data_IF_159534367794
#
_entry.id   IF_159534367794
#
_cell.length_a   1.000
_cell.length_b   1.000
_cell.length_c   1.000
_cell.angle_alpha   90.00
_cell.angle_beta   90.00
_cell.angle_gamma   90.00
#
_symmetry.space_group_name_H-M   'P 1'
#
loop_
_entity.id
_entity.type
_entity.pdbx_description
1 polymer ?
#
# COMPACT_ATOMS: atom_id res chain seq x y z
N UNK A 1 8.26 6.91 13.01
CA UNK A 1 8.19 5.49 13.13
C UNK A 1 8.89 4.62 14.44
N UNK A 2 10.11 5.29 14.69
CA UNK A 2 10.44 4.75 16.10
C UNK A 2 9.78 4.52 17.31
N UNK A 3 8.42 5.72 17.49
CA UNK A 3 7.31 5.82 18.65
C UNK A 3 6.36 4.28 18.27
N UNK A 4 6.22 4.60 17.08
CA UNK A 4 5.33 2.74 16.87
C UNK A 4 5.94 2.18 16.93
N UNK A 5 6.91 1.62 16.36
CA UNK A 5 7.88 0.74 16.56
C UNK A 5 8.16 0.11 18.28
N UNK A 6 8.36 1.32 19.13
CA UNK A 6 8.77 0.97 20.18
C UNK A 6 7.24 0.56 21.36
N UNK A 7 6.35 0.99 20.98
CA UNK A 7 4.61 0.38 20.76
C UNK A 7 4.34 -0.92 20.86
N UNK A 8 4.59 -1.85 19.58
CA UNK A 8 4.71 -2.60 18.98
C UNK A 8 5.70 -3.75 19.73
N UNK A 9 6.99 -3.01 20.03
CA UNK A 9 7.76 -4.26 20.95
C UNK A 9 7.21 -4.32 21.73
N UNK A 10 6.72 -3.35 22.86
CA UNK A 10 6.34 -3.52 24.03
C UNK A 10 5.05 -4.54 24.34
N UNK A 11 4.07 -5.03 23.24
CA UNK A 11 3.08 -5.83 22.92
C UNK A 11 3.92 -7.22 22.78
N UNK A 12 4.81 -7.14 21.74
CA UNK A 12 5.48 -8.37 21.19
C UNK A 12 6.81 -8.42 21.14
N UNK A 13 7.48 -8.95 22.60
CA UNK A 13 8.90 -8.66 22.74
C UNK A 13 9.58 -9.31 21.67
N UNK A 14 9.15 -10.82 21.47
CA UNK A 14 9.67 -11.83 20.84
C UNK A 14 9.69 -11.53 19.41
N UNK A 15 9.23 -10.63 18.74
CA UNK A 15 8.93 -10.63 17.32
C UNK A 15 9.88 -10.30 16.60
N UNK A 16 10.61 -10.70 15.54
CA UNK A 16 11.72 -10.30 14.88
C UNK A 16 11.22 -8.36 14.15
N UNK A 17 12.11 -7.94 14.52
CA UNK A 17 12.29 -6.31 14.13
C UNK A 17 11.71 -5.89 12.90
N UNK A 18 12.44 -6.72 12.10
CA UNK A 18 12.51 -6.68 10.55
C UNK A 18 10.71 -6.59 10.30
N UNK A 19 9.97 -7.78 10.75
CA UNK A 19 8.36 -8.14 10.22
C UNK A 19 7.93 -7.14 10.56
N UNK A 20 8.10 -6.54 12.16
CA UNK A 20 7.43 -5.46 12.68
C UNK A 20 7.72 -3.84 11.73
N UNK A 21 8.45 -3.90 11.40
CA UNK A 21 8.99 -2.62 10.45
C UNK A 21 8.20 -2.98 9.21
N UNK A 22 8.20 -4.09 8.60
CA UNK A 22 7.78 -4.07 7.31
C UNK A 22 6.12 -3.83 7.21
N UNK A 23 5.48 -4.39 8.63
CA UNK A 23 4.46 -4.59 8.63
C UNK A 23 3.96 -2.79 8.74
N UNK A 24 4.53 -2.56 9.70
CA UNK A 24 3.99 -1.28 10.02
C UNK A 24 4.14 -0.15 8.94
N UNK A 25 5.30 -0.33 8.21
CA UNK A 25 5.53 0.35 6.84
C UNK A 25 4.25 0.10 5.66
N UNK A 26 3.92 -0.99 5.62
CA UNK A 26 2.98 -1.11 4.87
C UNK A 26 1.57 -0.82 5.61
N UNK A 27 1.33 -0.82 6.47
CA UNK A 27 -0.21 -0.09 7.01
C UNK A 27 -0.21 1.40 6.91
N UNK A 28 1.21 1.89 7.47
CA UNK A 28 1.45 3.39 7.22
C UNK A 28 1.16 4.11 5.93
N UNK A 29 1.71 3.17 4.88
CA UNK A 29 1.60 3.38 3.28
C UNK A 29 -0.13 2.97 3.17
N UNK A 30 -0.95 2.54 3.15
CA UNK A 30 -2.39 2.22 3.02
C UNK A 30 -2.70 3.25 3.38
N UNK A 31 -2.50 3.83 4.99
CA UNK A 31 -3.07 5.30 5.77
C UNK A 31 -2.79 6.45 4.71
N UNK A 32 -1.64 6.30 4.43
CA UNK A 32 -1.41 7.97 3.95
C UNK A 32 -1.01 8.15 2.30
N UNK A 33 -1.20 6.75 2.08
CA UNK A 33 -1.21 7.10 0.80
C UNK A 33 0.32 7.09 -0.16
N UNK A 34 0.81 7.20 -1.21
CA UNK A 34 2.32 7.32 -1.95
C UNK A 34 2.64 8.32 -1.33
N UNK A 35 4.13 8.57 -0.42
CA UNK A 35 4.42 9.97 -0.42
C UNK A 35 4.97 10.76 -1.31
N UNK A 36 4.47 11.92 -0.37
CA UNK A 36 4.62 13.01 -1.47
C UNK A 36 5.01 14.55 -1.11
N UNK A 37 5.26 15.06 -1.85
CA UNK A 37 6.61 16.22 -1.40
C UNK A 37 5.97 17.05 -0.22
N UNK A 38 4.77 16.76 0.52
CA UNK A 38 4.13 17.34 1.41
C UNK A 38 4.89 16.66 2.69
N UNK A 39 5.19 15.72 2.33
CA UNK A 39 5.79 14.26 3.70
C UNK A 39 7.41 14.72 3.91
N UNK A 40 7.79 14.92 2.40
CA UNK A 40 8.76 15.85 2.38
C UNK A 40 9.31 17.40 3.23
N UNK A 41 8.37 18.16 3.53
CA UNK A 41 8.25 19.47 4.50
C UNK A 41 8.56 19.29 5.67
N UNK A 42 10.15 19.83 6.02
CA UNK A 42 10.05 19.81 7.76
C UNK A 42 9.28 20.53 8.49
N UNK A 43 8.56 19.36 8.74
CA UNK A 43 7.39 20.32 10.49
C UNK A 43 7.81 21.27 10.62
N UNK A 44 6.85 22.78 10.05
CA UNK A 44 6.83 23.82 10.73
C UNK A 44 7.31 23.70 12.14
N UNK A 45 9.03 24.45 12.58
CA UNK A 45 9.32 24.63 13.83
C UNK A 45 8.23 26.26 14.05
N UNK A 46 7.38 25.50 15.09
CA UNK A 46 5.81 26.34 15.69
C UNK A 46 6.23 27.76 15.95
N UNK A 47 6.11 28.49 15.11
CA UNK A 47 5.74 29.99 15.32
C UNK A 47 4.90 30.29 14.32
N UNK A 48 4.05 30.78 14.45
CA UNK A 48 2.94 31.90 14.12
C UNK A 48 1.83 31.72 12.60
N UNK A 49 0.66 31.57 12.84
CA UNK A 49 -0.20 31.99 11.71
C UNK A 49 -0.41 33.38 11.64
N UNK A 50 -1.34 34.02 10.45
CA UNK A 50 -2.02 33.73 9.45
C UNK A 50 -1.39 34.28 7.84
N UNK A 51 -2.10 33.67 7.06
CA UNK A 51 -3.07 34.13 6.05
C UNK A 51 -3.17 33.84 5.11
N UNK A 52 -4.82 33.46 4.15
CA UNK A 52 -5.04 33.27 3.18
C UNK A 52 -4.58 33.81 2.02
N UNK A 53 -4.82 32.94 0.57
CA UNK A 53 -5.22 33.39 -0.74
C UNK A 53 -6.05 32.19 -1.34
N UNK A 54 -7.33 32.45 -1.65
CA UNK A 54 -8.16 31.42 -2.55
C UNK A 54 -7.90 31.93 -3.85
N UNK A 55 -7.97 30.80 -4.90
CA UNK A 55 -8.66 31.40 -5.83
C UNK A 55 -8.76 30.01 -7.08
N UNK A 56 -9.64 29.86 -7.86
CA UNK A 56 -9.46 28.95 -9.35
C UNK A 56 -9.13 27.89 -9.17
N UNK A 57 -10.28 26.72 -9.69
CA UNK A 57 -11.08 26.71 -10.52
C UNK A 57 -10.89 26.18 -11.81
N UNK A 58 -10.55 24.93 -12.62
CA UNK A 58 -11.83 23.83 -12.49
C UNK A 58 -11.69 22.90 -14.03
N UNK A 59 -12.69 22.59 -13.74
CA UNK A 59 -12.90 21.11 -15.28
C UNK A 59 -11.78 19.99 -15.12
N UNK A 60 -12.29 18.52 -14.77
CA UNK A 60 -13.97 17.80 -15.67
C UNK A 60 -13.16 17.53 -16.63
N UNK A 61 -13.04 16.37 -17.24
CA UNK A 61 -14.10 15.35 -17.15
C UNK A 61 -13.45 14.01 -17.44
N UNK A 62 -14.35 12.82 -17.06
CA UNK A 62 -14.63 11.31 -17.68
C UNK A 62 -13.63 10.15 -18.17
N UNK A 63 -14.35 8.70 -18.10
CA UNK A 63 -14.20 8.38 -19.39
C UNK A 63 -13.36 7.15 -19.06
N UNK A 64 -13.95 6.68 -18.27
CA UNK A 64 -14.68 4.82 -18.19
C UNK A 64 -13.34 3.70 -19.20
N UNK A 65 -13.02 2.44 -18.76
CA UNK A 65 -12.97 1.40 -19.43
C UNK A 65 -12.11 0.19 -18.08
N UNK A 66 -12.67 -0.25 -17.70
CA UNK A 66 -13.19 -1.26 -17.52
C UNK A 66 -13.49 -1.99 -19.13
N UNK A 67 -12.56 -2.60 -18.97
CA UNK A 67 -12.66 -4.16 -19.82
C UNK A 67 -11.38 -4.81 -19.92
N UNK A 68 -10.50 -5.23 -18.84
CA UNK A 68 -9.65 -6.65 -19.20
C UNK A 68 -9.23 -7.27 -17.52
N UNK A 69 -10.41 -7.95 -17.47
CA UNK A 69 -10.98 -9.20 -16.17
C UNK A 69 -11.55 -10.08 -16.68
N UNK A 70 -11.18 -10.57 -17.71
CA UNK A 70 -11.93 -12.21 -17.87
C UNK A 70 -10.81 -13.32 -18.56
N UNK A 71 -9.56 -13.26 -18.64
CA UNK A 71 -8.33 -14.05 -18.69
C UNK A 71 -8.10 -14.52 -17.42
N UNK A 72 -8.32 -13.65 -16.14
CA UNK A 72 -7.44 -14.26 -14.47
C UNK A 72 -8.47 -15.46 -14.05
N UNK A 73 -9.43 -15.42 -14.34
CA UNK A 73 -10.16 -16.31 -13.36
C UNK A 73 -10.40 -17.65 -13.67
N UNK A 74 -9.79 -18.32 -14.84
CA UNK A 74 -9.11 -19.70 -15.32
C UNK A 74 -7.72 -19.76 -14.71
N UNK A 75 -6.70 -19.17 -14.20
CA UNK A 75 -5.73 -19.58 -13.36
C UNK A 75 -6.40 -19.92 -12.02
N UNK A 76 -7.50 -19.37 -11.38
CA UNK A 76 -7.46 -19.68 -10.04
C UNK A 76 -8.29 -21.64 -10.13
N UNK A 77 -8.81 -21.39 -10.96
CA UNK A 77 -9.43 -23.18 -10.94
C UNK A 77 -8.46 -23.94 -11.39
N UNK A 78 -8.05 -25.26 -10.91
CA UNK A 78 -7.06 -26.76 -11.21
C UNK A 78 -8.24 -27.06 -12.22
N UNK A 79 -7.36 -28.24 -12.48
CA UNK A 79 -7.98 -29.31 -13.28
C UNK A 79 -9.20 -30.19 -13.16
N UNK A 80 -9.40 -30.50 -11.35
CA UNK A 80 -10.07 -30.61 -10.92
C UNK A 80 -11.43 -30.47 -10.94
N UNK A 81 -11.41 -28.85 -11.23
CA UNK A 81 -12.61 -27.99 -10.88
C UNK A 81 -12.40 -27.32 -9.71
N UNK A 82 -11.21 -27.69 -9.00
CA UNK A 82 -11.09 -26.89 -7.37
C UNK A 82 -10.36 -25.64 -7.73
N UNK A 83 -10.60 -24.73 -6.32
CA UNK A 83 -9.85 -23.49 -6.48
C UNK A 83 -8.58 -23.82 -5.36
N UNK A 84 -7.77 -23.34 -6.74
CA UNK A 84 -6.00 -23.64 -6.46
C UNK A 84 -5.58 -23.34 -4.62
N UNK A 85 -5.26 -24.15 -4.22
CA UNK A 85 -4.49 -23.83 -2.64
C UNK A 85 -3.61 -22.46 -2.76
N UNK A 86 -3.16 -21.93 -1.92
CA UNK A 86 -2.54 -20.72 -1.57
C UNK A 86 -0.96 -20.99 -2.07
N UNK A 87 -0.67 -22.04 -1.85
CA UNK A 87 1.19 -22.43 -2.23
C UNK A 87 0.78 -22.81 -3.71
N UNK A 88 -0.20 -23.19 -4.26
CA UNK A 88 -0.19 -23.77 -5.73
C UNK A 88 -0.50 -22.01 -6.89
N UNK A 89 -1.03 -20.88 -6.01
CA UNK A 89 -1.34 -19.48 -6.58
C UNK A 89 0.44 -18.38 -6.32
N UNK A 90 1.29 -19.35 -5.02
CA UNK A 90 2.21 -18.47 -4.55
C UNK A 90 3.78 -18.39 -5.74
N UNK A 91 4.37 -17.54 -6.03
CA UNK A 91 5.45 -17.41 -5.83
C UNK A 91 6.16 -18.03 -7.86
N UNK A 92 7.14 -18.74 -7.24
CA UNK A 92 7.43 -19.09 -8.84
C UNK A 92 6.80 -20.29 -9.35
N UNK A 93 6.02 -20.95 -9.01
CA UNK A 93 4.77 -21.92 -9.49
C UNK A 93 4.06 -21.34 -10.48
N UNK A 94 3.38 -20.02 -10.55
CA UNK A 94 2.84 -19.34 -11.53
C UNK A 94 3.71 -18.72 -12.97
N UNK A 95 4.83 -18.78 -12.29
CA UNK A 95 5.78 -18.11 -13.32
C UNK A 95 5.42 -16.52 -13.46
N UNK A 96 5.07 -15.74 -12.41
CA UNK A 96 4.35 -14.28 -12.58
C UNK A 96 5.49 -13.61 -12.54
N UNK A 97 5.80 -12.25 -13.12
CA UNK A 97 6.83 -11.41 -12.49
C UNK A 97 6.46 -10.71 -11.33
N UNK A 98 7.94 -10.22 -10.69
CA UNK A 98 7.43 -9.54 -9.31
C UNK A 98 7.09 -8.54 -9.23
N UNK A 99 6.25 -7.85 -8.35
CA UNK A 99 5.78 -6.56 -7.98
C UNK A 99 6.88 -5.57 -8.31
N UNK A 100 6.77 -4.98 -9.22
CA UNK A 100 7.17 -4.01 -10.19
C UNK A 100 8.32 -4.13 -10.82
N UNK A 101 8.74 -5.06 -11.17
CA UNK A 101 8.73 -5.58 -12.98
C UNK A 101 8.22 -5.00 -14.27
#
# INVERSE_FOLDING_TARGET
MGVLMGEVRKLLPWADGKAIKNEVDIQVLELLGPKTEADLQKKPTKDTKPAQKAGKAGKAESGKKEAASIESTESVFGEDGHVKSFMELAGAAVKFHKTGE
#
